data_IF_599878574667
#
_entry.id   IF_599878574667
#
_cell.length_a   1.000
_cell.length_b   1.000
_cell.length_c   1.000
_cell.angle_alpha   90.00
_cell.angle_beta   90.00
_cell.angle_gamma   90.00
#
_symmetry.space_group_name_H-M   'P 1'
#
loop_
_entity.id
_entity.type
_entity.pdbx_description
1 polymer ?
#
# COMPACT_ATOMS: atom_id res chain seq x y z
N UNK A 1 -28.28 -2.41 -61.74
CA UNK A 1 -28.56 -1.20 -60.74
C UNK A 1 -28.92 -2.17 -59.23
N UNK A 2 -29.80 -1.64 -59.31
CA UNK A 2 -31.07 -2.60 -57.76
C UNK A 2 -30.19 -3.62 -56.80
N UNK A 3 -29.96 -4.98 -57.97
CA UNK A 3 -29.55 -5.78 -57.65
C UNK A 3 -28.06 -6.26 -57.10
N UNK A 4 -27.59 -5.42 -58.11
CA UNK A 4 -26.09 -5.39 -57.52
C UNK A 4 -25.91 -4.17 -56.29
N UNK A 5 -26.71 -3.45 -55.85
CA UNK A 5 -26.57 -3.08 -54.66
C UNK A 5 -27.30 -3.60 -53.45
N UNK A 6 -28.27 -4.42 -53.47
CA UNK A 6 -29.15 -5.18 -52.55
C UNK A 6 -27.67 -6.14 -52.53
N UNK A 7 -27.25 -6.96 -52.95
CA UNK A 7 -25.74 -7.94 -53.12
C UNK A 7 -24.96 -7.48 -52.38
N UNK A 8 -24.33 -6.52 -52.66
CA UNK A 8 -23.30 -5.12 -52.10
C UNK A 8 -23.85 -5.32 -50.24
N UNK A 9 -24.71 -4.70 -50.35
CA UNK A 9 -25.64 -4.73 -48.76
C UNK A 9 -25.56 -5.29 -48.00
N UNK A 10 -26.00 -6.75 -48.48
CA UNK A 10 -25.95 -8.02 -47.89
C UNK A 10 -24.80 -8.96 -47.73
N UNK A 11 -23.56 -8.49 -48.65
CA UNK A 11 -22.12 -8.86 -48.27
C UNK A 11 -21.49 -8.35 -47.50
N UNK A 12 -21.88 -6.69 -47.23
CA UNK A 12 -21.77 -5.25 -46.29
C UNK A 12 -21.83 -6.06 -44.66
N UNK A 13 -23.54 -6.23 -44.50
CA UNK A 13 -23.97 -6.67 -43.50
C UNK A 13 -23.75 -8.16 -42.64
N UNK A 14 -22.69 -8.83 -43.76
CA UNK A 14 -22.02 -10.18 -43.69
C UNK A 14 -20.84 -9.82 -43.04
N UNK A 15 -19.90 -9.14 -43.09
CA UNK A 15 -19.17 -8.92 -43.04
C UNK A 15 -18.71 -8.04 -41.67
N UNK A 16 -19.99 -7.28 -41.13
CA UNK A 16 -20.21 -6.44 -40.48
C UNK A 16 -20.05 -7.97 -39.25
N UNK A 17 -21.45 -8.64 -39.21
CA UNK A 17 -21.77 -9.46 -38.60
C UNK A 17 -20.48 -10.65 -37.80
N UNK A 18 -19.53 -10.84 -39.22
CA UNK A 18 -18.56 -11.56 -38.71
C UNK A 18 -17.43 -11.07 -37.98
N UNK A 19 -17.43 -9.69 -38.40
CA UNK A 19 -16.29 -8.53 -37.25
C UNK A 19 -16.82 -8.25 -36.08
N UNK A 20 -18.37 -8.32 -35.75
CA UNK A 20 -19.24 -7.94 -34.55
C UNK A 20 -18.50 -9.49 -34.06
N UNK A 21 -18.91 -10.32 -34.47
CA UNK A 21 -19.03 -11.87 -33.35
C UNK A 21 -17.53 -12.13 -33.16
N UNK A 22 -16.55 -11.97 -34.02
CA UNK A 22 -15.06 -11.81 -33.79
C UNK A 22 -14.42 -11.15 -33.20
N UNK A 23 -14.96 -10.03 -32.80
CA UNK A 23 -14.56 -8.70 -31.46
C UNK A 23 -15.27 -9.33 -30.28
N UNK A 24 -16.55 -9.70 -30.65
CA UNK A 24 -17.46 -10.61 -28.90
C UNK A 24 -16.65 -11.74 -28.51
N UNK A 25 -16.03 -12.72 -29.16
CA UNK A 25 -15.74 -14.00 -28.86
C UNK A 25 -13.87 -13.77 -28.19
N UNK A 26 -13.31 -12.39 -29.19
CA UNK A 26 -12.31 -11.92 -28.59
C UNK A 26 -12.34 -11.26 -27.05
N UNK A 27 -12.91 -9.97 -27.32
CA UNK A 27 -13.44 -9.61 -25.64
C UNK A 27 -13.84 -10.61 -24.83
N UNK A 28 -14.35 -11.75 -25.32
CA UNK A 28 -14.63 -12.96 -24.33
C UNK A 28 -13.67 -13.37 -23.86
N UNK A 29 -12.69 -13.85 -24.61
CA UNK A 29 -11.83 -14.51 -24.44
C UNK A 29 -10.48 -13.84 -23.66
N UNK A 30 -10.06 -12.57 -24.20
CA UNK A 30 -9.56 -12.04 -23.70
C UNK A 30 -9.77 -11.27 -21.76
N UNK A 31 -11.52 -11.18 -21.74
CA UNK A 31 -11.55 -11.29 -20.35
C UNK A 31 -11.33 -12.30 -19.43
N UNK A 32 -11.42 -13.52 -19.60
CA UNK A 32 -11.60 -14.45 -19.38
C UNK A 32 -10.32 -15.26 -19.15
N UNK A 33 -9.02 -15.39 -19.87
CA UNK A 33 -8.20 -15.59 -19.83
C UNK A 33 -7.17 -15.30 -18.54
N UNK A 34 -7.42 -14.31 -18.16
CA UNK A 34 -6.83 -13.87 -16.43
C UNK A 34 -7.69 -14.77 -15.29
N UNK A 35 -8.81 -15.61 -15.66
CA UNK A 35 -9.99 -16.10 -14.85
C UNK A 35 -8.81 -17.01 -13.66
N UNK A 36 -9.15 -16.97 -12.54
CA UNK A 36 -8.46 -18.14 -11.39
C UNK A 36 -9.08 -19.87 -11.96
N UNK A 37 -7.92 -20.25 -11.89
CA UNK A 37 -8.27 -21.67 -11.88
C UNK A 37 -8.64 -22.26 -10.20
N UNK A 38 -10.01 -22.45 -10.08
CA UNK A 38 -10.39 -22.76 -8.80
C UNK A 38 -11.37 -23.93 -8.48
N UNK A 39 -10.83 -25.14 -9.72
CA UNK A 39 -11.06 -26.55 -9.40
C UNK A 39 -10.34 -27.43 -10.50
N UNK A 40 -10.12 -28.68 -9.54
CA UNK A 40 -8.47 -29.39 -10.19
C UNK A 40 -7.58 -28.93 -8.91
N UNK A 41 -6.36 -29.89 -9.55
CA UNK A 41 -5.31 -29.73 -9.18
C UNK A 41 -4.09 -29.03 -9.63
N UNK A 42 -3.48 -28.31 -9.28
CA UNK A 42 -2.33 -27.37 -10.16
C UNK A 42 -0.84 -27.90 -9.32
N UNK A 43 -0.34 -27.73 -10.11
CA UNK A 43 1.25 -28.12 -9.71
C UNK A 43 2.19 -26.48 -8.96
N UNK A 44 2.44 -26.35 -7.81
CA UNK A 44 3.24 -25.28 -7.24
C UNK A 44 4.32 -25.88 -6.75
N UNK A 45 4.89 -25.30 -7.77
CA UNK A 45 6.47 -25.43 -6.74
C UNK A 45 6.78 -25.05 -5.67
N UNK A 46 7.71 -25.80 -4.47
CA UNK A 46 8.30 -25.33 -3.41
C UNK A 46 7.49 -26.06 -2.65
N UNK A 47 6.09 -26.91 -2.62
CA UNK A 47 5.12 -27.43 -1.71
C UNK A 47 6.16 -28.75 -0.94
N UNK A 48 5.91 -28.68 -0.02
CA UNK A 48 6.17 -29.97 0.58
C UNK A 48 4.73 -31.50 0.91
N UNK A 49 3.83 -30.78 0.64
CA UNK A 49 3.13 -31.44 1.06
C UNK A 49 1.77 -30.65 0.51
N UNK A 50 1.11 -31.81 -0.43
CA UNK A 50 -0.57 -31.61 -0.42
C UNK A 50 -1.26 -30.42 0.10
N UNK A 51 -1.73 -29.28 -0.45
CA UNK A 51 -2.10 -27.93 0.50
C UNK A 51 -3.72 -27.92 -0.40
N UNK A 52 -4.87 -28.19 -0.23
CA UNK A 52 -5.97 -27.95 -0.10
C UNK A 52 -6.85 -26.65 -0.23
N UNK A 53 -7.21 -26.07 -0.99
CA UNK A 53 -7.76 -24.99 -1.44
C UNK A 53 -9.26 -24.86 -1.46
N UNK A 54 -10.53 -24.55 -1.20
CA UNK A 54 -11.72 -24.84 -0.58
C UNK A 54 -12.13 -23.17 -0.56
N UNK A 55 -13.07 -22.59 -1.73
CA UNK A 55 -13.75 -21.93 -2.03
C UNK A 55 -15.11 -21.84 -1.56
N UNK A 56 -15.39 -21.17 -0.67
CA UNK A 56 -17.14 -21.23 -0.33
C UNK A 56 -18.22 -20.78 -1.33
N UNK A 57 -19.09 -20.66 -0.81
CA UNK A 57 -20.27 -20.09 -1.93
C UNK A 57 -20.08 -18.59 -1.84
N UNK A 58 -19.64 -18.01 -1.31
CA UNK A 58 -18.68 -16.12 -1.87
C UNK A 58 -17.57 -16.21 -2.50
N UNK A 59 -17.23 -17.09 -2.70
CA UNK A 59 -15.75 -17.24 -2.99
C UNK A 59 -14.60 -17.23 -2.37
N UNK A 60 -14.93 -16.83 -1.23
CA UNK A 60 -13.78 -17.15 -0.31
C UNK A 60 -13.17 -18.57 0.19
N UNK A 61 -11.58 -18.09 0.09
CA UNK A 61 -10.95 -19.25 0.45
C UNK A 61 -10.47 -19.93 1.54
N UNK A 62 -10.90 -20.43 1.48
CA UNK A 62 -9.81 -21.32 2.61
C UNK A 62 -8.87 -22.14 2.38
N UNK A 63 -7.64 -22.30 2.40
CA UNK A 63 -6.41 -23.00 2.62
C UNK A 63 -6.08 -23.85 3.84
N UNK A 64 -5.83 -25.07 3.42
CA UNK A 64 -6.09 -25.81 4.43
C UNK A 64 -4.17 -26.68 4.27
N UNK A 65 -3.23 -26.97 5.37
CA UNK A 65 -1.85 -27.06 5.10
C UNK A 65 -1.33 -27.92 6.48
N UNK A 66 -1.03 -28.54 6.10
CA UNK A 66 -0.06 -29.88 7.63
C UNK A 66 1.38 -28.85 7.55
N UNK A 67 1.82 -27.63 7.03
CA UNK A 67 3.06 -26.99 7.76
C UNK A 67 2.92 -25.29 6.92
N UNK A 68 3.30 -24.67 8.33
CA UNK A 68 3.39 -23.10 8.04
C UNK A 68 3.64 -22.66 7.22
N UNK A 69 4.59 -23.19 6.22
CA UNK A 69 5.37 -22.46 5.22
C UNK A 69 4.55 -22.51 3.94
N UNK A 70 4.26 -24.10 3.97
CA UNK A 70 3.23 -24.66 2.95
C UNK A 70 1.68 -23.37 3.12
N UNK A 71 1.47 -23.29 4.30
CA UNK A 71 -0.08 -22.67 4.41
C UNK A 71 0.25 -21.18 3.97
N UNK A 72 1.18 -20.13 4.04
CA UNK A 72 1.99 -19.07 3.85
C UNK A 72 2.59 -19.25 2.39
N UNK A 73 2.76 -20.37 1.70
CA UNK A 73 2.90 -20.17 0.29
C UNK A 73 1.61 -20.39 -0.66
N UNK A 74 0.57 -21.74 -0.67
CA UNK A 74 -0.87 -21.02 -0.80
C UNK A 74 -1.03 -20.05 -0.78
N UNK A 75 -1.07 -19.27 0.82
CA UNK A 75 -1.84 -17.60 0.53
C UNK A 75 -1.19 -16.67 -0.26
N UNK A 76 0.10 -16.70 -0.52
CA UNK A 76 1.07 -15.87 -1.57
C UNK A 76 0.41 -16.50 -2.95
N UNK A 77 0.34 -17.55 -3.36
CA UNK A 77 -0.05 -17.99 -4.82
C UNK A 77 -1.76 -17.77 -4.95
N UNK A 78 -2.77 -17.88 -4.00
CA UNK A 78 -3.80 -17.21 -3.86
C UNK A 78 -4.18 -15.57 -3.88
N UNK A 79 -3.40 -15.16 -2.86
CA UNK A 79 -3.65 -13.28 -3.20
C UNK A 79 -2.92 -13.22 -5.07
N UNK A 80 -2.01 -14.02 -5.73
CA UNK A 80 -1.32 -13.32 -7.01
C UNK A 80 -2.30 -14.17 -7.98
N UNK A 81 -2.86 -14.95 -7.69
CA UNK A 81 -3.71 -15.99 -8.72
C UNK A 81 -5.06 -14.50 -8.61
N UNK A 82 -5.11 -14.07 -7.40
CA UNK A 82 -7.00 -13.29 -7.71
C UNK A 82 -6.83 -11.78 -7.45
N UNK A 83 -5.70 -11.34 -7.13
CA UNK A 83 -5.15 -9.95 -7.10
C UNK A 83 -3.53 -9.42 -7.49
N UNK A 84 -3.15 -10.09 -8.63
CA UNK A 84 -1.92 -9.45 -8.83
C UNK A 84 -1.55 -8.35 -9.34
N UNK A 85 -2.63 -8.01 -10.09
CA UNK A 85 -2.20 -6.52 -10.25
C UNK A 85 -2.28 -5.64 -9.22
N UNK A 86 -2.94 -5.54 -8.43
CA UNK A 86 -3.24 -4.69 -7.31
C UNK A 86 -1.75 -4.79 -6.51
N UNK A 87 -1.46 -5.75 -6.29
CA UNK A 87 -0.51 -6.40 -5.07
C UNK A 87 1.12 -5.53 -6.20
N UNK A 88 1.39 -5.58 -7.82
CA UNK A 88 1.99 -5.00 -8.54
C UNK A 88 2.04 -3.06 -8.66
N UNK A 89 0.80 -2.97 -8.74
CA UNK A 89 0.84 -1.59 -8.46
C UNK A 89 1.28 -0.66 -7.40
N UNK A 90 0.54 -1.30 -6.08
CA UNK A 90 1.04 -0.66 -4.59
C UNK A 90 3.02 -1.09 -4.59
N UNK A 91 3.45 -2.38 -5.09
CA UNK A 91 4.62 -2.44 -4.70
C UNK A 91 5.87 -1.36 -5.52
N UNK A 92 4.94 -0.83 -6.67
CA UNK A 92 5.47 -0.03 -7.43
C UNK A 92 4.86 1.55 -6.79
N UNK A 93 4.11 2.02 -6.40
CA UNK A 93 3.61 3.26 -5.74
C UNK A 93 4.78 3.28 -4.55
N UNK A 94 5.09 2.06 -3.46
CA UNK A 94 5.64 1.58 -2.71
C UNK A 94 7.36 2.32 -2.56
N UNK A 95 7.26 1.84 -4.05
CA UNK A 95 9.19 1.85 -4.03
C UNK A 95 9.65 3.07 -4.97
N UNK A 96 8.64 3.71 -5.46
CA UNK A 96 8.35 5.32 -5.86
C UNK A 96 8.71 4.85 -7.62
N UNK A 97 8.17 3.63 -8.23
CA UNK A 97 8.45 3.00 -9.58
C UNK A 97 7.41 2.89 -10.35
N UNK A 98 6.26 3.62 -10.25
CA UNK A 98 5.09 4.32 -10.99
C UNK A 98 5.55 4.55 -12.29
N UNK A 99 6.66 5.47 -12.76
CA UNK A 99 7.25 5.53 -14.13
C UNK A 99 7.65 4.57 -14.86
N UNK A 100 8.18 3.66 -14.42
CA UNK A 100 8.33 2.06 -14.75
C UNK A 100 7.13 1.55 -15.80
N UNK A 101 5.91 1.77 -15.26
CA UNK A 101 4.40 0.85 -15.42
C UNK A 101 3.97 2.39 -16.30
N UNK A 102 4.06 3.67 -16.29
CA UNK A 102 3.13 4.77 -16.49
C UNK A 102 3.78 5.73 -17.72
N UNK A 103 4.80 5.51 -17.59
CA UNK A 103 6.10 6.71 -18.24
C UNK A 103 6.35 8.34 -16.93
N UNK A 104 6.83 9.23 -18.01
CA UNK A 104 7.52 10.19 -17.33
C UNK A 104 6.45 11.39 -16.60
N UNK A 105 5.20 11.24 -16.76
CA UNK A 105 3.74 11.69 -15.64
C UNK A 105 4.20 11.39 -14.41
N UNK A 106 4.90 10.10 -13.83
CA UNK A 106 4.62 9.63 -12.64
C UNK A 106 6.39 9.82 -12.19
N UNK A 107 7.60 10.10 -13.26
CA UNK A 107 8.44 10.57 -12.63
C UNK A 107 8.72 11.69 -11.00
N UNK A 108 8.20 12.62 -10.92
CA UNK A 108 8.09 13.35 -9.93
C UNK A 108 6.84 12.90 -8.74
N UNK A 109 6.31 12.40 -8.87
CA UNK A 109 5.84 10.78 -7.58
C UNK A 109 6.91 10.49 -7.16
N UNK A 110 7.83 8.95 -8.02
CA UNK A 110 8.69 8.29 -7.91
C UNK A 110 10.01 9.31 -6.84
N UNK A 111 10.44 10.51 -7.41
CA UNK A 111 11.67 11.21 -7.34
C UNK A 111 10.99 11.54 -5.16
N UNK A 112 9.48 11.93 -5.34
CA UNK A 112 9.23 12.24 -3.55
C UNK A 112 9.77 10.66 -2.99
N UNK A 113 8.42 9.74 -3.48
CA UNK A 113 8.45 8.63 -2.15
C UNK A 113 9.98 7.77 -2.61
N UNK A 114 11.58 7.84 -3.54
CA UNK A 114 12.19 7.69 -3.28
C UNK A 114 12.99 8.59 -2.36
N UNK A 115 13.01 9.94 -2.26
CA UNK A 115 13.64 10.61 -1.39
C UNK A 115 12.87 10.32 -0.02
N UNK A 116 11.88 9.84 0.51
CA UNK A 116 11.48 9.42 1.52
C UNK A 116 12.07 8.09 1.84
N UNK A 117 12.05 7.14 1.11
CA UNK A 117 13.28 6.07 0.79
C UNK A 117 12.29 4.86 1.81
N UNK A 118 11.03 4.38 1.51
CA UNK A 118 10.23 3.38 2.48
C UNK A 118 10.72 2.30 2.24
N UNK A 119 11.05 1.76 0.80
CA UNK A 119 11.48 0.36 0.18
C UNK A 119 13.08 0.54 0.77
N UNK A 120 14.31 1.35 0.95
CA UNK A 120 15.06 1.35 1.57
C UNK A 120 15.19 1.35 3.62
N UNK A 121 14.05 1.40 3.84
CA UNK A 121 13.36 1.21 5.54
C UNK A 121 13.30 -0.18 5.23
N UNK A 122 12.39 -0.82 4.48
CA UNK A 122 12.02 -1.96 4.80
C UNK A 122 13.04 -3.19 4.24
N UNK A 123 14.15 -3.02 3.44
CA UNK A 123 15.50 -3.66 3.38
C UNK A 123 16.08 -3.52 4.64
N UNK A 124 16.26 -2.65 5.53
CA UNK A 124 16.68 -2.75 7.10
C UNK A 124 15.54 -3.64 7.73
N UNK A 125 14.98 -3.23 7.70
CA UNK A 125 13.47 -3.87 8.66
C UNK A 125 13.45 -5.60 8.17
N UNK A 126 13.90 -6.03 7.19
CA UNK A 126 13.62 -7.16 6.65
C UNK A 126 14.86 -7.88 7.70
N UNK A 127 16.23 -7.27 8.00
CA UNK A 127 17.28 -7.91 8.69
C UNK A 127 16.77 -7.82 10.32
N UNK A 128 16.07 -7.31 10.74
CA UNK A 128 15.49 -7.41 12.05
C UNK A 128 14.38 -8.39 12.57
N UNK A 129 13.72 -8.83 11.59
CA UNK A 129 12.77 -9.83 12.14
C UNK A 129 13.20 -11.11 12.59
N UNK A 130 12.14 -11.49 13.03
CA UNK A 130 12.66 -13.05 13.62
C UNK A 130 12.66 -13.93 12.50
N UNK A 131 13.82 -14.88 12.69
CA UNK A 131 13.99 -15.98 11.67
C UNK A 131 12.33 -16.97 11.55
N UNK A 132 11.52 -16.63 12.08
CA UNK A 132 10.06 -17.61 12.23
C UNK A 132 9.79 -16.42 10.90
N UNK A 133 9.47 -15.27 11.34
CA UNK A 133 8.68 -14.43 10.13
C UNK A 133 9.48 -13.77 9.17
N UNK A 134 10.69 -14.26 9.06
CA UNK A 134 11.18 -14.05 7.91
C UNK A 134 10.82 -15.15 6.69
N UNK A 135 11.11 -16.60 7.42
CA UNK A 135 10.40 -17.60 6.54
C UNK A 135 9.48 -17.53 6.27
N UNK A 136 8.15 -17.12 7.07
CA UNK A 136 6.91 -16.78 6.49
C UNK A 136 6.96 -16.11 5.49
N UNK A 137 7.56 -14.51 5.05
CA UNK A 137 7.85 -13.90 4.49
C UNK A 137 8.27 -14.46 2.87
N UNK A 138 9.61 -15.32 2.90
CA UNK A 138 10.01 -15.73 1.60
C UNK A 138 8.94 -17.06 1.59
N UNK A 139 8.63 -17.92 2.19
CA UNK A 139 7.69 -18.65 1.68
C UNK A 139 6.17 -18.31 1.07
N UNK A 140 5.94 -17.48 1.64
CA UNK A 140 4.83 -16.02 0.97
C UNK A 140 5.29 -15.72 -0.75
N UNK A 141 6.30 -15.11 -0.27
CA UNK A 141 6.73 -14.97 -2.17
C UNK A 141 7.26 -16.13 -2.68
N UNK A 142 7.70 -16.81 -2.58
CA UNK A 142 7.83 -18.03 -3.24
C UNK A 142 6.31 -18.33 -3.86
N UNK A 143 5.18 -18.45 -3.32
CA UNK A 143 3.85 -18.63 -3.67
C UNK A 143 3.56 -17.92 -4.42
N UNK A 144 3.78 -16.38 -4.27
CA UNK A 144 3.54 -15.30 -5.44
C UNK A 144 4.19 -15.67 -6.56
N UNK A 145 5.64 -15.60 -6.87
CA UNK A 145 6.43 -16.19 -7.74
C UNK A 145 6.31 -17.74 -8.05
N UNK A 146 5.33 -18.84 -7.43
CA UNK A 146 5.15 -19.94 -8.19
C UNK A 146 4.01 -19.48 -8.88
N UNK A 147 3.23 -18.32 -8.97
CA UNK A 147 2.02 -18.14 -10.22
C UNK A 147 2.55 -17.67 -10.79
N UNK A 148 3.60 -16.65 -10.82
CA UNK A 148 4.17 -15.65 -11.99
C UNK A 148 5.02 -16.65 -12.58
N UNK A 149 5.45 -18.08 -12.48
CA UNK A 149 6.32 -18.41 -13.45
C UNK A 149 5.40 -19.66 -14.00
N UNK A 150 4.08 -19.25 -14.19
CA UNK A 150 3.31 -20.23 -14.69
C UNK A 150 2.39 -19.00 -15.83
N UNK A 151 2.47 -17.66 -15.56
CA UNK A 151 1.61 -16.78 -16.40
C UNK A 151 2.34 -15.51 -16.90
N UNK A 152 1.73 -14.67 -17.94
CA UNK A 152 2.24 -13.73 -18.27
C UNK A 152 1.22 -12.97 -19.07
N UNK A 153 1.85 -11.61 -18.64
CA UNK A 153 1.05 -10.48 -19.19
C UNK A 153 -0.76 -10.79 -19.15
N UNK A 154 -1.33 -10.22 -19.92
CA UNK A 154 -2.44 -10.83 -20.22
C UNK A 154 -3.00 -11.94 -19.35
N UNK A 155 -2.21 -13.03 -19.15
CA UNK A 155 -2.80 -13.95 -17.97
C UNK A 155 -3.09 -14.04 -17.00
N UNK A 156 -2.37 -12.44 -16.05
CA UNK A 156 -2.42 -12.48 -14.64
C UNK A 156 -3.38 -11.64 -14.42
N UNK A 157 -3.59 -10.08 -15.26
CA UNK A 157 -4.86 -9.61 -15.45
C UNK A 157 -5.64 -8.96 -16.34
N UNK A 158 -6.67 -8.66 -16.73
CA UNK A 158 -7.18 -7.65 -17.68
C UNK A 158 -6.16 -6.31 -18.14
N UNK A 159 -5.69 -5.78 -16.67
CA UNK A 159 -5.00 -4.87 -16.66
C UNK A 159 -3.85 -4.84 -17.61
N UNK A 160 -3.28 -5.74 -17.47
CA UNK A 160 -1.92 -6.19 -18.46
C UNK A 160 -1.91 -6.08 -19.78
N UNK A 161 -3.69 -6.53 -19.94
CA UNK A 161 -3.99 -6.49 -21.88
C UNK A 161 -3.91 -4.74 -21.74
N UNK A 162 -4.05 -4.44 -21.18
CA UNK A 162 -4.06 -2.67 -21.16
C UNK A 162 -2.81 -2.06 -21.20
N UNK A 163 -1.80 -2.65 -20.16
CA UNK A 163 -0.58 -1.92 -20.07
C UNK A 163 0.25 -2.03 -21.23
N UNK A 164 0.02 -3.66 -21.70
CA UNK A 164 0.87 -4.27 -23.04
C UNK A 164 0.82 -3.38 -24.25
N UNK A 165 -0.69 -2.32 -24.23
CA UNK A 165 -0.56 -1.89 -25.44
C UNK A 165 0.42 -0.35 -25.52
N UNK A 166 0.36 0.02 -24.35
CA UNK A 166 1.29 1.30 -23.49
C UNK A 166 2.82 1.17 -23.70
N UNK A 167 2.62 0.36 -22.84
CA UNK A 167 4.48 -0.40 -22.59
C UNK A 167 4.23 -2.21 -22.57
N UNK A 168 4.71 -2.72 -23.81
CA UNK A 168 4.53 -3.77 -24.33
C UNK A 168 5.96 -4.34 -23.77
N UNK A 169 6.70 -3.72 -22.87
CA UNK A 169 8.47 -4.07 -22.73
C UNK A 169 8.49 -4.79 -21.31
N UNK A 170 7.01 -4.19 -20.38
CA UNK A 170 7.02 -4.49 -19.10
C UNK A 170 6.79 -5.55 -18.98
N UNK A 171 7.59 -6.49 -18.03
CA UNK A 171 7.49 -7.85 -16.83
C UNK A 171 7.41 -7.56 -15.73
N UNK A 172 6.35 -8.12 -15.02
CA UNK A 172 6.70 -7.82 -13.37
C UNK A 172 8.04 -8.40 -12.89
N UNK A 173 8.29 -8.16 -12.37
CA UNK A 173 10.22 -8.48 -11.39
C UNK A 173 9.37 -9.42 -10.46
N UNK A 174 9.97 -10.94 -10.08
CA UNK A 174 10.06 -11.65 -8.80
C UNK A 174 9.57 -11.21 -7.78
N UNK A 175 8.43 -11.45 -6.89
CA UNK A 175 7.81 -10.51 -5.53
C UNK A 175 9.35 -11.17 -4.28
N UNK A 176 8.90 -10.47 -3.66
CA UNK A 176 10.54 -10.46 -2.70
C UNK A 176 9.48 -10.37 -1.13
N UNK A 177 10.29 -10.66 -0.06
CA UNK A 177 10.18 -10.42 1.33
C UNK A 177 9.61 -8.66 1.75
N UNK A 178 10.82 -7.59 0.79
CA UNK A 178 10.81 -6.22 0.90
C UNK A 178 9.17 -5.80 0.08
N UNK A 179 8.86 -6.18 -0.54
CA UNK A 179 7.68 -5.87 -1.13
C UNK A 179 6.27 -6.26 -0.72
N UNK A 180 6.31 -7.20 0.45
CA UNK A 180 5.41 -7.35 1.36
C UNK A 180 5.60 -5.78 2.78
N UNK A 181 7.09 -6.04 3.16
CA UNK A 181 7.28 -5.24 3.61
C UNK A 181 6.88 -3.18 3.96
N UNK A 182 7.23 -3.02 2.20
CA UNK A 182 7.18 -1.58 1.88
C UNK A 182 5.59 -1.52 2.38
N UNK A 183 4.77 -2.16 1.89
CA UNK A 183 3.33 -1.78 2.36
C UNK A 183 2.66 -1.13 3.65
N UNK A 184 3.51 -1.64 4.11
CA UNK A 184 3.51 -1.37 5.87
C UNK A 184 3.59 0.36 5.63
N UNK A 185 5.04 0.87 5.14
CA UNK A 185 5.37 2.50 4.95
C UNK A 185 3.78 3.08 4.51
N UNK A 186 3.65 2.18 3.48
CA UNK A 186 2.42 3.05 2.61
C UNK A 186 1.36 3.35 3.72
N UNK A 187 0.50 1.82 4.26
CA UNK A 187 -0.26 2.26 5.17
C UNK A 187 0.09 3.37 6.39
N UNK A 188 1.31 3.42 6.89
CA UNK A 188 1.80 3.99 8.03
C UNK A 188 1.13 5.71 7.29
N UNK A 189 1.68 5.94 5.79
CA UNK A 189 1.19 6.81 5.57
C UNK A 189 0.02 7.60 5.13
N UNK A 190 -0.71 6.99 4.13
CA UNK A 190 -2.17 6.96 3.95
C UNK A 190 -2.82 7.14 5.73
N UNK A 191 -2.69 6.67 6.69
CA UNK A 191 -3.30 6.23 7.92
C UNK A 191 -2.71 7.90 8.78
N UNK A 192 -1.71 8.26 8.42
CA UNK A 192 -0.99 9.36 9.57
C UNK A 192 -1.90 10.16 9.45
N UNK A 193 -1.64 11.50 10.16
CA UNK A 193 -2.54 12.18 10.83
C UNK A 193 -1.38 13.96 10.83
N UNK A 194 -1.96 14.45 10.80
CA UNK A 194 -1.34 16.11 10.79
C UNK A 194 -0.10 16.69 10.11
N UNK A 195 0.52 16.06 9.51
CA UNK A 195 1.76 16.35 8.18
C UNK A 195 0.86 17.66 7.69
N UNK A 196 -0.15 17.49 7.09
CA UNK A 196 -1.34 18.23 6.21
C UNK A 196 -1.38 19.53 7.25
N UNK A 197 -2.17 19.22 8.33
CA UNK A 197 -2.59 20.28 9.22
C UNK A 197 -1.39 21.34 9.89
N UNK A 198 -0.39 20.91 10.03
CA UNK A 198 1.26 21.00 10.22
C UNK A 198 1.35 22.07 9.06
N UNK A 199 1.37 21.77 8.45
CA UNK A 199 2.14 22.43 6.91
C UNK A 199 0.74 23.88 6.55
N UNK A 200 0.19 23.51 6.66
CA UNK A 200 -1.61 24.74 6.25
C UNK A 200 -1.01 25.17 7.53
N UNK A 201 -1.14 24.87 9.25
CA UNK A 201 -0.98 25.89 9.94
C UNK A 201 0.49 26.96 9.97
N UNK A 202 1.50 26.16 9.09
CA UNK A 202 2.91 26.87 9.21
C UNK A 202 3.02 28.03 8.14
N UNK A 203 2.27 27.50 6.58
CA UNK A 203 1.52 27.91 5.84
C UNK A 203 0.88 29.61 5.99
N UNK A 204 0.06 29.33 7.13
CA UNK A 204 -1.14 30.52 7.91
C UNK A 204 0.28 31.01 8.32
N UNK A 205 1.23 30.70 9.27
CA UNK A 205 1.90 31.94 10.52
C UNK A 205 3.12 32.68 9.83
N UNK A 206 3.11 31.48 8.21
CA UNK A 206 3.95 33.36 7.45
C UNK A 206 3.13 34.61 6.81
N UNK A 207 2.16 34.10 6.87
CA UNK A 207 1.11 35.12 6.39
C UNK A 207 0.41 36.05 7.78
N UNK A 208 -0.06 35.51 8.55
CA UNK A 208 -1.18 35.80 9.27
C UNK A 208 -0.46 35.80 10.67
N UNK A 209 -0.75 37.28 11.74
CA UNK A 209 -0.47 36.99 13.11
C UNK A 209 -1.28 35.73 13.68
N UNK A 210 0.10 35.56 14.53
CA UNK A 210 -0.33 34.42 15.82
C UNK A 210 -1.80 34.18 16.27
N UNK A 211 -2.36 35.42 16.69
CA UNK A 211 -3.44 35.28 17.08
C UNK A 211 -4.69 34.88 15.88
N UNK A 212 -4.88 34.99 14.87
CA UNK A 212 -5.41 34.78 13.45
C UNK A 212 -5.06 33.07 13.30
N UNK A 213 -3.49 32.94 13.95
CA UNK A 213 -3.49 31.26 13.52
C UNK A 213 -4.14 30.59 14.54
N UNK A 214 -4.11 30.87 15.61
CA UNK A 214 -4.71 30.13 17.26
C UNK A 214 -6.36 30.36 16.73
N UNK A 215 -7.15 31.01 16.13
CA UNK A 215 -8.37 30.92 16.04
C UNK A 215 -8.89 30.10 14.82
N UNK A 216 -8.04 29.76 13.68
CA UNK A 216 -7.93 29.15 12.16
C UNK A 216 -7.60 27.78 13.15
N UNK A 217 -6.88 27.38 14.32
CA UNK A 217 -6.11 26.06 14.62
C UNK A 217 -6.36 26.29 16.48
N UNK A 218 -7.23 25.95 16.84
CA UNK A 218 -7.14 26.51 17.79
C UNK A 218 -6.39 25.62 19.19
N UNK A 219 -5.65 25.46 20.14
CA UNK A 219 -5.06 24.83 21.05
C UNK A 219 -6.08 23.71 21.81
N UNK A 220 -5.67 22.68 21.88
CA UNK A 220 -6.40 21.21 22.18
C UNK A 220 -6.97 21.96 23.70
N UNK A 221 -8.26 21.35 23.93
CA UNK A 221 -8.56 22.00 24.76
C UNK A 221 -8.65 20.66 26.37
N UNK A 222 -7.38 20.98 26.80
CA UNK A 222 -6.61 20.19 28.22
C UNK A 222 -7.45 20.26 29.29
N UNK A 223 -8.09 21.37 29.41
CA UNK A 223 -8.97 21.47 30.60
C UNK A 223 -10.51 20.21 30.43
N UNK A 224 -10.87 20.65 29.29
CA UNK A 224 -11.81 19.44 29.13
C UNK A 224 -11.22 17.92 29.01
N UNK A 225 -10.75 17.80 28.27
CA UNK A 225 -10.20 16.23 28.07
C UNK A 225 -8.49 16.63 28.29
N UNK A 226 -8.05 15.64 29.46
CA UNK A 226 -6.99 15.57 29.89
C UNK A 226 -6.71 14.31 29.43
N UNK A 227 -5.24 14.59 28.24
CA UNK A 227 -4.18 13.20 28.13
C UNK A 227 -3.46 13.07 29.67
N UNK A 228 -3.23 11.65 29.17
CA UNK A 228 -2.00 11.52 30.79
C UNK A 228 -0.31 12.50 30.05
N UNK A 229 -0.42 12.65 28.91
CA UNK A 229 0.55 13.58 28.95
C UNK A 229 0.14 14.98 28.44
N UNK A 230 0.50 16.33 29.00
CA UNK A 230 -0.33 17.51 29.09
C UNK A 230 -0.24 18.43 27.72
N UNK A 231 1.31 18.95 27.99
CA UNK A 231 2.40 19.80 27.33
C UNK A 231 3.49 19.20 27.17
N UNK A 232 4.04 19.23 25.96
CA UNK A 232 5.65 19.20 25.56
C UNK A 232 5.97 18.91 23.83
N UNK A 233 7.10 18.79 24.25
CA UNK A 233 7.73 18.73 22.72
C UNK A 233 8.69 17.16 22.57
N UNK A 234 9.65 16.76 21.33
CA UNK A 234 10.67 15.93 21.12
C UNK A 234 11.71 16.80 21.06
N UNK A 235 12.35 16.82 22.18
CA UNK A 235 13.60 17.38 21.48
C UNK A 235 14.80 16.34 21.89
N UNK A 236 15.59 15.82 20.60
CA UNK A 236 16.58 14.67 20.69
C UNK A 236 16.36 13.72 20.88
N UNK A 237 14.66 13.52 20.53
CA UNK A 237 14.53 12.08 20.54
C UNK A 237 13.66 11.97 22.30
N UNK A 238 14.28 12.98 23.23
CA UNK A 238 13.64 12.72 24.64
C UNK A 238 12.02 13.79 24.66
N UNK A 239 11.10 13.26 25.18
CA UNK A 239 9.96 14.17 25.66
C UNK A 239 10.02 15.20 26.72
N UNK A 240 10.19 16.57 26.53
CA UNK A 240 10.58 17.86 27.35
C UNK A 240 9.00 18.42 27.19
N UNK A 241 8.51 18.34 28.51
CA UNK A 241 7.43 18.98 29.12
C UNK A 241 8.02 20.55 28.95
N UNK A 242 7.09 21.01 28.10
CA UNK A 242 6.84 22.87 27.80
C UNK A 242 7.54 23.39 27.16
N UNK A 243 7.77 22.05 26.15
CA UNK A 243 8.63 22.76 24.89
C UNK A 243 8.11 23.92 23.88
N UNK A 244 8.18 24.88 23.88
CA UNK A 244 7.25 25.53 22.67
C UNK A 244 8.18 25.24 21.13
N UNK A 245 6.99 25.26 20.38
CA UNK A 245 7.42 25.17 18.72
C UNK A 245 8.22 26.55 18.36
N UNK A 246 9.43 26.28 17.61
CA UNK A 246 9.95 27.48 17.23
C UNK A 246 9.23 28.41 15.68
N UNK A 247 9.54 29.01 15.97
CA UNK A 247 9.06 30.16 14.51
C UNK A 247 9.65 29.59 13.63
N UNK A 248 8.00 29.95 12.66
CA UNK A 248 8.32 29.67 10.79
C UNK A 248 9.54 30.89 10.55
N UNK A 249 10.63 30.76 10.18
CA UNK A 249 12.06 31.58 9.26
C UNK A 249 11.14 32.17 8.23
N UNK A 250 11.29 33.59 8.18
CA UNK A 250 11.03 34.52 7.21
C UNK A 250 11.26 33.42 5.65
N UNK A 251 10.74 33.92 4.73
CA UNK A 251 11.11 32.78 3.32
C UNK A 251 10.97 31.27 3.35
N UNK A 252 10.57 30.51 4.22
CA UNK A 252 9.91 29.19 4.11
C UNK A 252 8.72 29.00 3.73
N UNK A 253 8.06 30.27 3.49
CA UNK A 253 6.26 29.66 3.14
C UNK A 253 6.50 29.40 1.06
N UNK A 254 7.20 29.65 0.60
CA UNK A 254 7.49 29.17 -0.94
C UNK A 254 7.73 27.58 -0.82
N UNK A 255 8.83 27.57 0.60
CA UNK A 255 9.57 25.60 0.79
C UNK A 255 8.15 24.95 0.93
N UNK A 256 7.10 25.38 1.45
CA UNK A 256 6.75 24.77 1.82
C UNK A 256 5.01 24.66 1.43
N UNK A 257 5.13 25.45 0.50
CA UNK A 257 3.70 25.64 -0.41
C UNK A 257 4.60 23.77 -2.00
N UNK A 258 5.46 24.43 -2.07
CA UNK A 258 6.24 23.48 -2.88
C UNK A 258 6.26 21.91 -2.23
N UNK A 259 6.17 21.75 -0.94
CA UNK A 259 5.89 20.22 -0.49
C UNK A 259 4.47 20.28 0.10
N UNK A 260 3.41 21.23 0.29
CA UNK A 260 2.38 20.73 -0.13
C UNK A 260 2.17 20.23 -0.77
N UNK A 261 1.97 21.07 -2.15
CA UNK A 261 2.15 19.74 -3.43
C UNK A 261 2.27 18.67 -3.90
N UNK A 262 3.48 18.58 -3.73
CA UNK A 262 4.01 17.21 -3.87
C UNK A 262 3.60 15.98 -2.98
N UNK A 263 3.24 16.52 -1.62
CA UNK A 263 2.04 14.97 -0.99
C UNK A 263 0.81 14.88 -1.55
N UNK A 264 0.59 16.59 -1.95
CA UNK A 264 -1.17 16.16 -2.48
C UNK A 264 -0.71 15.54 -3.60
N UNK A 265 0.51 15.58 -4.97
CA UNK A 265 0.39 14.32 -6.04
C UNK A 265 0.72 13.07 -5.58
N UNK A 266 0.98 12.41 -4.17
CA UNK A 266 0.84 11.15 -3.91
C UNK A 266 -0.93 10.58 -3.93
N UNK A 267 -0.49 9.38 -4.72
CA UNK A 267 -1.90 8.58 -4.84
C UNK A 267 -2.16 7.86 -3.41
N UNK A 268 -3.53 8.12 -2.85
CA UNK A 268 -3.73 7.54 -2.01
C UNK A 268 -4.05 6.23 -2.57
N UNK A 269 -3.29 5.19 -1.64
CA UNK A 269 -3.74 3.96 -2.08
C UNK A 269 -4.91 3.42 -0.84
N UNK A 270 -5.47 3.91 0.37
CA UNK A 270 -6.39 3.29 1.04
C UNK A 270 -7.78 4.37 1.25
N UNK A 271 -7.58 5.69 0.63
CA UNK A 271 -8.61 6.31 -0.03
C UNK A 271 -8.29 8.16 1.00
N UNK A 272 -8.73 8.88 0.34
CA UNK A 272 -8.72 10.10 0.64
C UNK A 272 -8.76 10.53 2.08
N UNK A 273 -7.92 11.29 2.79
CA UNK A 273 -8.26 11.21 4.60
C UNK A 273 -9.52 12.42 4.01
N UNK A 274 -10.09 13.14 3.42
CA UNK A 274 -11.53 13.75 3.60
C UNK A 274 -12.29 13.10 3.54
N UNK A 275 -12.40 11.57 2.86
CA UNK A 275 -14.16 10.98 2.41
C UNK A 275 -14.21 10.25 3.65
N UNK A 276 -14.14 10.42 4.69
CA UNK A 276 -15.10 9.82 5.40
C UNK A 276 -14.17 8.30 6.04
N UNK A 277 -12.89 8.44 5.55
CA UNK A 277 -11.55 7.59 6.67
C UNK A 277 -11.80 7.75 7.92
N UNK A 278 -12.04 6.42 8.54
CA UNK A 278 -12.05 6.05 10.02
C UNK A 278 -11.84 5.02 10.09
N UNK A 279 -12.40 4.36 11.63
CA UNK A 279 -12.68 3.23 11.93
C UNK A 279 -13.73 3.20 13.25
N UNK A 280 -14.55 2.41 13.40
CA UNK A 280 -15.42 1.90 14.67
C UNK A 280 -14.83 0.41 14.98
N UNK A 281 -14.54 0.35 16.15
CA UNK A 281 -14.31 -1.26 17.00
C UNK A 281 -15.84 -0.83 18.23
N UNK A 282 -16.12 -2.36 18.36
CA UNK A 282 -17.04 -2.43 19.23
C UNK A 282 -17.28 -3.93 20.03
N UNK A 283 -16.90 -3.86 21.12
CA UNK A 283 -17.18 -5.23 22.03
C UNK A 283 -18.25 -5.24 22.86
N UNK A 284 -18.83 -6.30 22.52
CA UNK A 284 -20.04 -6.71 23.69
C UNK A 284 -19.79 -7.90 24.54
N UNK A 285 -20.23 -7.90 25.62
CA UNK A 285 -19.77 -8.87 26.34
C UNK A 285 -20.62 -9.68 26.06
N UNK A 286 -20.00 -11.24 27.06
CA UNK A 286 -21.55 -12.31 26.38
C UNK A 286 -22.41 -12.14 27.72
N UNK A 287 -22.38 -11.25 29.04
CA UNK A 287 -23.64 -11.12 29.59
C UNK A 287 -24.54 -10.68 28.96
N UNK A 288 -24.19 -9.96 27.89
CA UNK A 288 -25.10 -9.12 27.43
C UNK A 288 -25.62 -9.86 25.60
N UNK A 289 -25.55 -10.54 25.63
CA UNK A 289 -25.59 -11.55 24.37
C UNK A 289 -26.30 -12.76 24.22
N UNK A 290 -27.59 -12.23 23.36
CA UNK A 290 -28.38 -13.91 23.38
C UNK A 290 -27.40 -15.49 23.93
N UNK A 291 -26.38 -15.89 23.16
CA UNK A 291 -25.34 -17.06 22.81
C UNK A 291 -24.87 -16.98 24.31
N UNK A 292 -24.60 -16.09 24.87
CA UNK A 292 -23.59 -15.99 26.28
C UNK A 292 -22.31 -15.95 25.90
N UNK A 293 -22.14 -16.00 24.55
CA UNK A 293 -20.90 -15.23 23.95
C UNK A 293 -20.41 -13.61 23.68
N UNK A 294 -19.13 -13.44 23.82
CA UNK A 294 -19.17 -12.18 23.44
C UNK A 294 -18.73 -11.55 21.87
N UNK A 295 -19.65 -10.58 21.24
CA UNK A 295 -19.32 -10.12 20.25
C UNK A 295 -17.99 -8.86 19.72
N UNK A 296 -17.31 -9.15 18.56
CA UNK A 296 -16.58 -8.00 18.44
C UNK A 296 -17.10 -7.67 16.96
N UNK A 297 -17.32 -6.21 17.15
CA UNK A 297 -17.65 -5.84 15.59
C UNK A 297 -16.41 -4.86 15.05
N UNK A 298 -16.53 -4.99 14.09
CA UNK A 298 -14.58 -3.99 13.69
C UNK A 298 -15.02 -3.51 12.45
N UNK A 299 -14.97 -2.29 11.87
CA UNK A 299 -15.41 -1.48 10.71
C UNK A 299 -14.51 -0.14 10.23
N UNK A 300 -13.43 -0.95 9.30
CA UNK A 300 -12.49 -0.18 9.29
C UNK A 300 -13.11 0.78 7.91
N UNK A 301 -13.14 2.08 8.04
CA UNK A 301 -13.60 3.13 6.92
C UNK A 301 -12.36 3.34 6.18
N UNK A 302 -12.03 2.43 5.32
CA UNK A 302 -11.03 2.79 3.94
C UNK A 302 -12.27 3.50 2.77
N UNK A 303 -11.56 3.80 1.76
CA UNK A 303 -12.26 4.42 0.66
C UNK A 303 -12.79 3.34 -0.07
N UNK A 304 -14.04 3.12 -0.32
CA UNK A 304 -14.49 1.86 -1.04
C UNK A 304 -14.05 1.86 -2.60
N UNK A 305 -13.33 0.95 -3.14
CA UNK A 305 -12.51 0.28 -4.40
C UNK A 305 -13.45 -1.16 -5.00
N UNK A 306 -12.81 -1.21 -6.26
CA UNK A 306 -12.90 -2.77 -6.64
C UNK A 306 -11.41 -2.45 -7.43
N UNK A 307 -11.12 -4.00 -7.08
CA UNK A 307 -11.34 -4.91 -5.89
C UNK A 307 -11.22 -3.64 -4.68
N UNK A 308 -11.86 -4.62 -3.45
CA UNK A 308 -11.64 -3.87 -1.88
C UNK A 308 -10.34 -4.09 -1.98
N UNK A 309 -9.88 -2.91 -1.01
CA UNK A 309 -8.84 -3.26 -0.44
C UNK A 309 -8.75 -4.50 0.82
N UNK A 310 -9.77 -4.70 1.49
CA UNK A 310 -9.70 -6.26 2.30
C UNK A 310 -9.74 -7.53 1.34
N UNK A 311 -9.21 -8.41 1.71
CA UNK A 311 -9.49 -9.68 1.00
C UNK A 311 -9.83 -10.71 1.73
N UNK A 312 -11.13 -11.49 1.96
CA UNK A 312 -11.34 -12.41 2.79
C UNK A 312 -10.66 -14.03 3.20
N UNK A 313 -10.04 -14.50 3.52
CA UNK A 313 -9.32 -16.00 3.61
C UNK A 313 -9.91 -16.56 4.88
N UNK A 314 -9.20 -17.78 4.68
CA UNK A 314 -9.11 -18.73 5.83
C UNK A 314 -7.81 -19.48 6.03
N UNK A 315 -7.42 -19.62 6.84
CA UNK A 315 -5.50 -20.27 6.94
C UNK A 315 -5.93 -21.13 8.25
N UNK A 316 -5.58 -22.57 7.99
CA UNK A 316 -5.74 -23.60 8.73
C UNK A 316 -5.39 -24.45 8.72
N UNK A 317 -4.32 -24.94 9.59
CA UNK A 317 -3.21 -26.10 9.75
C UNK A 317 -4.13 -26.76 9.99
N UNK A 318 -3.75 -28.68 8.93
CA UNK A 318 -4.91 -29.15 9.31
C UNK A 318 -4.65 -29.84 11.33
N UNK A 319 -3.38 -30.30 11.59
CA UNK A 319 -3.32 -30.29 12.97
C UNK A 319 -2.39 -28.80 13.48
N UNK A 320 -2.91 -28.27 14.68
CA UNK A 320 -2.59 -27.20 14.84
C UNK A 320 -1.48 -27.56 16.00
N UNK A 321 -0.49 -27.56 16.41
CA UNK A 321 0.88 -27.54 17.10
C UNK A 321 1.60 -26.47 17.06
N UNK A 322 2.54 -26.43 17.40
CA UNK A 322 4.13 -25.93 17.55
C UNK A 322 4.67 -25.00 15.91
N UNK A 323 4.76 -26.46 15.17
CA UNK A 323 4.77 -26.16 14.21
C UNK A 323 4.07 -25.73 13.01
N UNK A 324 2.94 -25.56 13.40
CA UNK A 324 1.64 -24.69 12.38
C UNK A 324 0.47 -24.54 13.50
N UNK A 325 0.94 -23.51 14.33
CA UNK A 325 -0.27 -22.82 15.01
C UNK A 325 -1.30 -22.06 14.09
N UNK A 326 -1.40 -22.14 13.26
CA UNK A 326 -2.80 -21.43 12.83
C UNK A 326 -4.01 -21.68 12.32
N UNK A 327 -5.32 -21.54 12.79
CA UNK A 327 -5.95 -21.82 12.85
C UNK A 327 -7.06 -20.47 12.55
N UNK A 328 -6.73 -19.31 12.13
CA UNK A 328 -7.15 -18.46 11.84
C UNK A 328 -8.58 -17.55 10.37
N UNK A 329 -9.28 -17.00 10.73
CA UNK A 329 -10.09 -16.44 9.52
C UNK A 329 -10.38 -15.38 9.23
N UNK A 330 -10.40 -14.38 8.40
CA UNK A 330 -10.79 -12.93 8.06
C UNK A 330 -10.96 -11.89 7.48
N UNK A 331 -9.98 -11.03 7.23
CA UNK A 331 -9.60 -10.28 6.34
C UNK A 331 -8.00 -9.79 6.29
N UNK A 332 -7.61 -10.17 4.99
CA UNK A 332 -5.75 -9.57 4.81
C UNK A 332 -5.72 -8.66 3.76
N UNK A 333 -4.74 -8.21 3.73
CA UNK A 333 -4.19 -7.46 2.46
C UNK A 333 -3.21 -8.43 1.39
N UNK A 334 -4.01 -8.27 -0.19
CA UNK A 334 -3.20 -9.17 -1.09
C UNK A 334 -1.63 -8.37 -0.80
N UNK A 335 -0.75 -9.12 -0.59
CA UNK A 335 0.28 -9.07 -0.74
C UNK A 335 1.41 -8.68 0.57
N UNK A 336 0.71 -9.08 1.21
CA UNK A 336 0.99 -9.32 3.10
C UNK A 336 0.39 -10.57 3.59
N UNK A 337 1.53 -11.90 3.85
CA UNK A 337 1.15 -12.72 4.59
C UNK A 337 0.43 -12.23 6.03
N UNK A 338 -0.51 -13.26 6.42
CA UNK A 338 -1.00 -13.42 7.25
C UNK A 338 -2.93 -13.05 7.59
N UNK A 339 -3.41 -13.12 8.29
CA UNK A 339 -4.87 -12.48 8.44
C UNK A 339 -4.50 -11.25 9.57
N UNK A 340 -5.24 -9.92 9.39
CA UNK A 340 -4.97 -8.47 9.76
C UNK A 340 -5.91 -8.62 10.52
N UNK A 341 -7.38 -8.91 10.18
CA UNK A 341 -8.68 -8.45 11.18
C UNK A 341 -9.04 -9.94 10.89
N UNK A 342 -9.60 -10.74 12.22
CA UNK A 342 -9.96 -11.97 11.99
C UNK A 342 -10.15 -12.52 13.59
N UNK A 343 -10.18 -13.63 13.51
CA UNK A 343 -10.41 -14.43 14.74
C UNK A 343 -10.11 -15.50 14.38
N UNK A 344 -9.91 -16.51 15.62
CA UNK A 344 -9.36 -17.94 15.80
C UNK A 344 -10.52 -18.53 16.62
N UNK A 345 -10.34 -19.94 17.07
CA UNK A 345 -11.52 -20.41 18.34
C UNK A 345 -10.96 -20.20 19.48
N UNK A 346 -10.79 -19.24 19.40
CA UNK A 346 -9.98 -18.42 21.26
C UNK A 346 -10.72 -16.76 21.22
N UNK A 347 -10.07 -16.66 20.15
CA UNK A 347 -9.87 -14.89 20.32
C UNK A 347 -10.42 -14.22 18.93
N UNK A 348 -11.01 -13.31 18.91
CA UNK A 348 -11.39 -12.38 17.77
C UNK A 348 -10.47 -11.21 17.95
N UNK A 349 -9.76 -10.26 17.13
CA UNK A 349 -8.93 -9.17 17.23
C UNK A 349 -9.66 -8.12 16.49
N UNK A 350 -9.44 -6.67 16.12
CA UNK A 350 -9.73 -5.81 15.61
C UNK A 350 -8.74 -4.41 15.56
N UNK A 351 -9.06 -3.63 14.73
CA UNK A 351 -7.94 -2.36 14.67
C UNK A 351 -8.73 -1.49 14.79
N UNK A 352 -8.48 -0.16 14.92
CA UNK A 352 -8.75 1.31 14.13
C UNK A 352 -7.96 2.18 14.26
N UNK A 353 -7.64 3.12 13.64
CA UNK A 353 -6.59 4.28 13.38
C UNK A 353 -6.30 5.06 14.82
N UNK A 354 -5.10 5.31 15.49
CA UNK A 354 -5.24 5.96 16.50
C UNK A 354 -5.11 7.57 16.19
N UNK A 355 -4.63 7.76 14.90
CA UNK A 355 -4.04 9.10 14.17
C UNK A 355 -3.04 9.44 15.39
N UNK A 356 -2.12 8.75 15.37
CA UNK A 356 -0.83 9.59 15.84
C UNK A 356 0.06 10.38 15.15
N UNK A 357 0.86 11.13 15.36
CA UNK A 357 1.72 12.18 15.34
C UNK A 357 2.83 11.71 15.16
N UNK A 358 3.10 10.65 13.90
CA UNK A 358 4.60 9.99 13.85
C UNK A 358 5.25 10.44 12.52
N UNK A 359 5.09 12.00 12.00
CA UNK A 359 5.85 12.61 11.08
C UNK A 359 5.93 14.00 11.50
N UNK A 360 6.97 14.29 11.59
CA UNK A 360 7.52 15.90 12.15
C UNK A 360 8.39 16.03 10.49
N UNK A 361 8.19 17.98 10.48
CA UNK A 361 8.59 18.71 9.61
C UNK A 361 9.85 19.29 10.35
N UNK A 362 10.96 19.43 9.53
CA UNK A 362 12.48 20.06 10.26
C UNK A 362 12.57 21.25 8.94
N UNK A 363 12.74 22.64 9.73
CA UNK A 363 13.29 24.18 8.78
C UNK A 363 14.83 23.70 9.15
N UNK A 364 15.41 22.66 7.94
CA UNK A 364 16.68 22.80 8.32
C UNK A 364 17.72 24.83 7.40
N UNK A 365 18.62 24.97 7.71
CA UNK A 365 19.50 25.81 7.49
C UNK A 365 20.50 24.99 6.78
N UNK A 366 20.36 25.11 5.13
CA UNK A 366 21.04 24.99 4.17
C UNK A 366 22.01 25.66 3.37
N UNK A 367 23.17 25.58 3.07
CA UNK A 367 24.10 25.52 2.14
C UNK A 367 24.80 24.86 1.54
N UNK A 368 24.42 24.56 -0.18
CA UNK A 368 25.27 23.97 -0.83
C UNK A 368 24.88 22.44 -0.48
N UNK A 369 26.52 21.73 -0.03
CA UNK A 369 26.54 20.58 0.44
C UNK A 369 26.39 20.05 2.03
N UNK A 370 26.32 21.23 2.82
CA UNK A 370 26.39 21.26 4.35
C UNK A 370 25.00 21.95 5.08
N UNK A 371 24.54 21.51 6.27
CA UNK A 371 23.53 21.88 6.48
C UNK A 371 24.11 22.76 8.52
N UNK A 372 23.97 23.55 8.70
CA UNK A 372 24.15 24.01 10.33
C UNK A 372 23.27 23.01 11.04
N UNK A 373 23.81 22.78 12.27
CA UNK A 373 23.80 22.01 13.30
C UNK A 373 24.61 22.17 14.63
N UNK A 374 23.56 22.72 15.46
CA UNK A 374 24.05 22.90 16.62
C UNK A 374 25.20 24.07 16.50
N UNK A 375 25.27 25.28 15.62
CA UNK A 375 26.28 26.02 15.14
C UNK A 375 27.68 25.46 14.46
N UNK A 376 27.29 24.20 13.55
CA UNK A 376 28.75 23.84 13.01
C UNK A 376 27.98 23.47 11.76
N UNK A 377 29.16 23.72 10.80
CA UNK A 377 28.34 23.19 9.17
C UNK A 377 28.58 21.81 9.20
N UNK A 378 27.56 21.03 9.15
CA UNK A 378 27.40 19.37 8.78
C UNK A 378 27.46 19.08 6.93
N UNK A 379 28.30 18.31 7.01
CA UNK A 379 28.28 17.70 5.42
C UNK A 379 26.89 16.84 5.24
N UNK A 380 26.21 16.98 4.52
CA UNK A 380 24.65 16.38 3.82
C UNK A 380 25.12 15.14 3.18
N UNK A 381 24.12 14.22 3.77
CA UNK A 381 24.10 12.71 3.04
C UNK A 381 24.18 12.94 1.80
N UNK A 382 24.63 12.16 0.78
CA UNK A 382 23.96 12.06 -0.62
C UNK A 382 23.75 10.66 -1.18
N UNK A 383 22.40 10.76 -1.90
CA UNK A 383 22.00 9.23 -2.04
C UNK A 383 21.54 9.63 -3.41
N UNK A 384 21.98 8.52 -4.84
CA UNK A 384 22.32 8.72 -5.78
C UNK A 384 20.85 7.94 -6.44
N UNK A 385 19.76 7.74 -7.09
CA UNK A 385 18.50 7.13 -7.09
C UNK A 385 18.66 7.05 -9.02
N UNK A 386 17.84 6.42 -9.39
CA UNK A 386 18.21 5.96 -11.07
C UNK A 386 16.05 5.48 -11.02
N UNK A 387 15.77 6.48 -11.87
CA UNK A 387 14.49 6.49 -11.82
C UNK A 387 13.92 5.57 -13.34
N UNK A 388 13.77 4.53 -13.55
CA UNK A 388 13.08 4.02 -14.73
C UNK A 388 11.73 4.58 -15.69
N UNK A 389 11.78 4.42 -16.90
CA UNK A 389 10.96 5.21 -17.31
C UNK A 389 10.46 4.54 -18.19
N UNK A 390 9.17 4.60 -18.78
CA UNK A 390 8.57 3.15 -20.00
C UNK A 390 9.10 4.22 -20.88
N UNK A 391 9.51 3.57 -22.18
CA UNK A 391 9.78 4.36 -23.19
C UNK A 391 10.66 5.60 -23.00
N UNK A 392 11.22 5.89 -22.63
CA UNK A 392 12.49 7.14 -22.60
C UNK A 392 13.25 6.68 -21.36
N UNK A 393 14.44 7.66 -21.42
CA UNK A 393 15.52 7.67 -20.87
C UNK A 393 15.48 7.21 -19.42
N UNK A 394 16.23 6.77 -18.51
CA UNK A 394 16.40 6.65 -17.02
C UNK A 394 16.30 8.35 -15.97
N UNK A 395 15.44 9.06 -15.40
CA UNK A 395 15.54 9.74 -14.63
C UNK A 395 16.82 9.91 -13.74
N UNK A 396 17.27 10.57 -13.40
CA UNK A 396 18.96 10.44 -12.19
C UNK A 396 18.11 11.67 -11.18
N UNK A 397 17.77 11.26 -9.89
CA UNK A 397 18.39 12.40 -8.89
C UNK A 397 19.23 12.07 -7.74
N UNK A 398 19.46 13.43 -7.10
CA UNK A 398 20.12 13.18 -6.08
C UNK A 398 19.55 13.38 -4.66
N UNK A 399 19.17 12.54 -3.93
CA UNK A 399 18.77 12.49 -2.71
C UNK A 399 19.74 13.03 -1.29
N UNK A 400 19.01 14.88 -1.26
CA UNK A 400 20.13 15.03 0.10
C UNK A 400 19.69 14.94 1.42
N UNK A 401 20.32 14.83 2.42
CA UNK A 401 19.56 14.39 3.99
C UNK A 401 20.40 15.03 4.85
N UNK A 402 19.72 15.24 6.07
CA UNK A 402 20.52 15.91 7.23
C UNK A 402 19.90 14.53 8.08
N UNK A 403 20.72 14.41 9.36
CA UNK A 403 20.62 13.77 10.66
C UNK A 403 18.65 14.36 11.15
N UNK A 404 17.94 14.11 10.50
CA UNK A 404 16.62 14.50 11.07
C UNK A 404 15.97 13.72 9.98
N UNK A 405 16.37 13.73 8.56
CA UNK A 405 15.65 12.81 7.19
C UNK A 405 16.03 13.68 6.05
N UNK A 406 15.53 12.67 4.95
CA UNK A 406 16.01 13.74 4.15
C UNK A 406 15.28 15.23 3.37
N UNK A 407 15.79 15.58 3.01
CA UNK A 407 14.77 16.96 2.52
C UNK A 407 14.19 16.90 1.35
N UNK A 408 13.13 17.48 1.30
CA UNK A 408 11.82 17.22 1.02
C UNK A 408 11.63 18.02 -0.27
N UNK A 409 11.91 19.61 -0.15
CA UNK A 409 11.63 20.87 -0.63
C UNK A 409 13.11 21.49 -1.30
N UNK A 410 13.73 20.25 -2.24
CA UNK A 410 14.87 20.30 -2.62
C UNK A 410 14.74 20.37 -4.39
#
# INVERSE_FOLDING_TARGET
MLRRLRTIAVIGAIMLTVVLIGGTVYVVWAVRRPFPVVEGALPVSGLTSTVRVVRDQWGVPHIYADDALDLFRAQGYVHAQDRFWEMDVRRHVASGRLAELFGAEQVQTDAFIRTLGWRRVAERELALLSPSTRRYLEAYAEGVNAYLGTRQGPELSLEYAVLDAANPEYHPDPWTPVDSLVWLKVMAWDLRTNVKEELARALAAAELPQERVEELYPPYPFERHQPIVRRGGVVEGHFLAGAEPAPVPDGASSRLTQLSELIEDIPPLLGDAGSGVGSNSLVVSGERTRSGRPILANDPHLAPSIPATWYQMGLHCTDVDEDCPFDVAGVTFSGVPGVIIGHNARIAWGFTNLRADVADLYLEDVDRDTYRYRGRSVPLELRRETIEVAGEEPVRITVRATRHGPLLSD
#
